data_IF_331898721316
#
_entry.id   IF_331898721316
#
_cell.length_a   1.000
_cell.length_b   1.000
_cell.length_c   1.000
_cell.angle_alpha   90.00
_cell.angle_beta   90.00
_cell.angle_gamma   90.00
#
_symmetry.space_group_name_H-M   'P 1'
#
loop_
_entity.id
_entity.type
_entity.pdbx_description
1 polymer ?
#
# COMPACT_ATOMS: atom_id res chain seq x y z
N UNK A 1 14.98 7.96 0.57
CA UNK A 1 13.73 7.39 0.17
C UNK A 1 14.42 6.14 0.76
N UNK A 2 13.11 5.71 2.18
CA UNK A 2 12.86 4.55 2.73
C UNK A 2 11.87 3.68 1.96
N UNK A 3 12.00 2.75 1.17
CA UNK A 3 11.23 1.96 0.43
C UNK A 3 9.67 1.75 1.43
N UNK A 4 10.08 1.73 2.83
CA UNK A 4 9.22 1.17 3.26
C UNK A 4 8.38 1.70 3.80
N UNK A 5 8.55 2.98 3.72
CA UNK A 5 7.47 4.20 4.60
C UNK A 5 7.75 5.08 3.54
N UNK A 6 7.88 5.33 2.28
CA UNK A 6 8.10 6.31 1.73
C UNK A 6 7.39 5.74 0.29
N UNK A 7 6.26 6.06 -0.07
CA UNK A 7 5.31 5.37 -1.27
C UNK A 7 5.75 5.50 -2.61
N UNK A 8 7.53 4.91 -2.71
CA UNK A 8 7.33 5.40 -4.27
C UNK A 8 8.39 4.05 -4.72
N UNK A 9 7.95 3.67 -5.71
CA UNK A 9 8.72 2.81 -6.90
C UNK A 9 8.72 3.36 -8.10
N UNK A 10 10.19 2.30 -8.62
CA UNK A 10 10.66 3.06 -10.11
C UNK A 10 9.46 3.78 -10.92
N UNK A 11 8.14 3.32 -11.05
CA UNK A 11 7.03 3.82 -11.73
C UNK A 11 6.10 4.35 -11.56
N UNK A 12 6.00 4.38 -9.88
CA UNK A 12 4.67 4.72 -9.50
C UNK A 12 5.08 5.17 -8.02
N UNK A 13 5.16 6.56 -7.40
CA UNK A 13 4.89 7.67 -6.63
C UNK A 13 3.91 7.59 -5.79
N UNK A 14 3.31 8.03 -4.41
CA UNK A 14 2.47 8.81 -4.12
C UNK A 14 2.74 10.10 -4.20
N UNK A 15 1.53 11.32 -4.79
CA UNK A 15 1.71 12.56 -5.34
C UNK A 15 2.09 13.42 -4.18
N UNK A 16 1.80 12.94 -3.12
CA UNK A 16 2.74 14.13 -1.36
C UNK A 16 3.99 13.88 -1.67
N UNK A 17 4.53 12.79 -2.94
CA UNK A 17 6.30 12.87 -2.67
C UNK A 17 6.69 13.40 -4.42
N UNK A 18 5.83 14.46 -4.85
CA UNK A 18 6.48 15.00 -6.09
C UNK A 18 7.30 16.10 -5.88
N UNK A 19 7.43 16.81 -4.38
CA UNK A 19 8.34 17.58 -4.79
C UNK A 19 9.64 16.76 -4.60
N UNK A 20 9.58 15.79 -4.30
CA UNK A 20 11.17 15.01 -3.53
C UNK A 20 11.65 14.00 -4.59
N UNK A 21 10.48 13.04 -4.75
CA UNK A 21 10.92 11.77 -5.36
C UNK A 21 10.58 12.20 -7.14
N UNK A 22 11.38 11.82 -7.84
CA UNK A 22 11.02 12.12 -9.60
C UNK A 22 10.62 10.70 -9.40
N UNK A 23 9.45 10.09 -9.99
CA UNK A 23 8.49 9.12 -10.83
C UNK A 23 8.10 9.52 -12.19
N UNK A 24 7.93 8.18 -13.27
CA UNK A 24 6.80 8.29 -13.87
C UNK A 24 5.68 8.62 -13.78
N UNK A 25 4.50 8.11 -12.99
CA UNK A 25 3.74 8.34 -12.33
C UNK A 25 3.49 8.63 -11.24
N UNK A 26 2.65 9.59 -10.72
CA UNK A 26 1.78 10.08 -9.38
C UNK A 26 0.13 9.48 -9.32
N UNK A 27 0.23 9.24 -8.24
CA UNK A 27 -1.12 8.40 -7.32
C UNK A 27 -1.47 9.07 -6.87
N UNK A 28 -2.90 9.79 -6.51
CA UNK A 28 -3.38 9.91 -5.11
C UNK A 28 -4.00 8.71 -4.48
N UNK A 29 -3.55 8.60 -3.20
CA UNK A 29 -4.15 7.21 -2.21
C UNK A 29 -5.58 7.31 -2.37
N UNK A 30 -6.44 6.10 -2.30
CA UNK A 30 -7.84 6.10 -2.24
C UNK A 30 -7.72 4.92 -1.13
N UNK A 31 -8.51 6.10 0.01
CA UNK A 31 -8.51 5.13 1.37
C UNK A 31 -9.75 3.87 0.88
N UNK A 32 -9.35 2.71 1.73
CA UNK A 32 -9.58 1.59 2.22
C UNK A 32 -9.76 1.01 3.58
N UNK A 33 -10.46 0.53 3.83
CA UNK A 33 -10.50 -0.07 4.78
C UNK A 33 -10.39 -1.78 4.68
N UNK A 34 -9.52 -2.30 5.45
CA UNK A 34 -9.16 -3.64 5.78
C UNK A 34 -10.63 -4.64 6.35
N UNK A 35 -11.11 -5.55 5.44
CA UNK A 35 -11.85 -6.22 5.83
C UNK A 35 -11.91 -7.17 6.42
N UNK A 36 -11.04 -7.91 6.94
CA UNK A 36 -10.62 -9.19 7.44
C UNK A 36 -9.06 -9.26 7.87
N UNK A 37 -8.31 -9.08 8.88
CA UNK A 37 -7.07 -9.83 8.95
C UNK A 37 -5.99 -10.10 7.62
N UNK A 38 -5.13 -8.95 7.79
CA UNK A 38 -4.29 -9.42 6.51
C UNK A 38 -2.72 -9.00 6.43
N UNK A 39 -1.96 -10.36 6.03
CA UNK A 39 -0.43 -9.47 6.15
C UNK A 39 0.06 -8.36 5.20
N UNK A 40 0.34 -7.25 5.87
CA UNK A 40 1.60 -6.50 4.76
C UNK A 40 2.43 -7.16 4.20
N UNK A 41 2.90 -7.04 3.26
CA UNK A 41 4.04 -7.88 2.68
C UNK A 41 4.99 -6.90 1.48
N UNK A 42 5.92 -7.15 1.77
CA UNK A 42 7.08 -6.40 1.16
C UNK A 42 7.21 -6.45 -0.83
N UNK A 43 6.86 -7.59 -0.92
CA UNK A 43 6.68 -7.70 -2.27
C UNK A 43 5.64 -8.50 -2.66
N UNK A 44 4.64 -8.85 -4.03
CA UNK A 44 3.58 -9.47 -4.31
C UNK A 44 3.83 -10.81 -4.07
N UNK A 45 4.86 -11.27 -3.85
CA UNK A 45 5.15 -13.03 -3.86
C UNK A 45 4.33 -13.17 -2.29
N UNK A 46 3.52 -14.81 -2.43
CA UNK A 46 2.82 -15.22 -1.05
C UNK A 46 4.10 -15.12 -0.43
N UNK A 47 5.53 -15.84 -0.47
CA UNK A 47 6.48 -16.27 0.42
C UNK A 47 7.44 -15.00 0.70
N UNK A 48 6.68 -13.87 0.22
CA UNK A 48 7.60 -12.53 0.85
C UNK A 48 7.56 -12.08 2.19
N UNK A 49 8.53 -11.47 2.90
CA UNK A 49 8.54 -10.69 4.16
C UNK A 49 7.20 -10.31 4.28
N UNK A 50 6.16 -10.87 5.08
CA UNK A 50 5.70 -9.80 6.23
C UNK A 50 6.00 -8.69 6.98
N UNK A 51 5.91 -7.43 6.87
CA UNK A 51 6.15 -6.43 7.44
C UNK A 51 5.61 -6.79 8.51
N UNK A 52 4.27 -6.66 8.63
CA UNK A 52 2.98 -6.62 10.23
C UNK A 52 1.88 -7.16 9.67
N UNK A 53 0.92 -7.81 10.37
CA UNK A 53 -0.55 -8.00 10.50
C UNK A 53 -1.20 -6.71 10.77
N UNK A 54 -2.32 -6.58 9.33
CA UNK A 54 -3.26 -5.53 9.68
C UNK A 54 -4.75 -6.13 10.05
N UNK A 55 -5.35 -5.56 11.09
CA UNK A 55 -6.65 -5.71 11.50
C UNK A 55 -7.78 -5.59 10.68
N UNK A 56 -9.05 -6.54 10.26
CA UNK A 56 -10.03 -5.28 10.24
C UNK A 56 -10.22 -4.23 11.26
N UNK A 57 -11.00 -3.25 10.34
CA UNK A 57 -11.32 -1.79 10.32
C UNK A 57 -9.58 -0.73 10.33
N UNK A 58 -8.47 -1.43 9.77
CA UNK A 58 -7.21 -0.41 10.19
C UNK A 58 -7.53 0.00 8.43
N UNK A 59 -6.65 1.22 8.53
CA UNK A 59 -6.99 2.06 7.10
C UNK A 59 -6.26 1.72 5.65
N UNK A 60 -6.57 1.75 4.74
CA UNK A 60 -5.30 1.38 3.64
C UNK A 60 -5.23 2.56 2.82
N UNK A 61 -4.43 3.14 2.55
CA UNK A 61 -4.21 4.01 1.65
C UNK A 61 -3.42 3.35 0.24
N UNK A 62 -5.02 3.13 -1.08
CA UNK A 62 -4.20 1.99 -1.69
C UNK A 62 -3.47 3.38 -2.82
N UNK A 63 -2.66 3.05 -3.63
CA UNK A 63 -2.29 3.54 -4.37
C UNK A 63 -2.04 2.61 -6.33
N UNK A 64 -1.98 1.54 -6.25
CA UNK A 64 -2.65 0.78 -7.52
C UNK A 64 -3.40 -0.79 -6.74
N UNK A 65 -3.85 -0.94 -7.60
CA UNK A 65 -4.94 -2.47 -7.65
C UNK A 65 -4.09 -3.19 -9.17
N UNK A 66 -3.48 -4.24 -8.93
CA UNK A 66 -3.41 -5.29 -10.02
C UNK A 66 -2.98 -6.53 -9.52
N UNK A 67 -3.49 -7.16 -10.86
CA UNK A 67 -3.38 -8.33 -10.41
C UNK A 67 -3.81 -9.38 -9.06
N UNK A 68 -5.15 -8.30 -8.56
CA UNK A 68 -5.58 -9.35 -6.82
C UNK A 68 -4.81 -8.35 -5.93
N UNK A 69 -3.58 -7.44 -6.12
CA UNK A 69 -2.82 -7.23 -5.01
C UNK A 69 -3.30 -5.65 -4.96
N UNK A 70 -3.63 -5.05 -3.99
CA UNK A 70 -3.26 -3.71 -3.81
C UNK A 70 -1.84 -3.46 -3.14
N UNK A 71 -1.45 -1.99 -3.46
CA UNK A 71 0.09 -1.64 -3.63
C UNK A 71 -0.44 -0.04 -2.78
N UNK A 72 0.93 0.04 -1.29
CA UNK A 72 0.29 1.25 -0.53
C UNK A 72 0.26 1.69 0.54
N UNK A 73 0.15 2.25 1.46
CA UNK A 73 0.77 2.40 2.72
C UNK A 73 -0.45 2.35 3.81
N UNK A 74 -0.02 1.89 4.80
CA UNK A 74 -0.98 1.31 5.77
C UNK A 74 -0.59 2.70 7.00
N UNK A 75 -1.46 4.05 6.73
CA UNK A 75 -1.00 4.76 8.23
C UNK A 75 -0.90 4.74 9.43
N UNK A 76 -1.67 3.33 10.18
CA UNK A 76 -1.72 3.35 11.44
C UNK A 76 -0.25 2.63 11.71
N UNK A 77 0.99 2.09 10.83
CA UNK A 77 1.86 1.96 10.80
C UNK A 77 3.35 2.56 10.36
N UNK A 78 3.00 3.32 9.45
CA UNK A 78 3.51 4.27 8.43
C UNK A 78 4.32 3.19 7.11
N UNK A 79 3.85 1.73 7.27
CA UNK A 79 4.61 0.61 6.51
C UNK A 79 3.75 1.17 5.03
N UNK A 80 4.97 0.84 4.03
CA UNK A 80 4.56 0.86 2.59
C UNK A 80 4.65 -0.57 1.99
N UNK A 81 3.62 -1.36 1.06
CA UNK A 81 3.68 -2.65 1.24
C UNK A 81 2.63 -3.29 -0.30
N UNK A 82 2.43 -4.67 0.40
CA UNK A 82 1.36 -5.11 -0.81
C UNK A 82 0.52 -5.40 0.18
N UNK A 83 -0.95 -5.67 0.14
CA UNK A 83 -2.38 -6.74 0.56
C UNK A 83 -2.70 -7.68 -0.41
N UNK A 84 -3.38 -8.29 -0.45
CA UNK A 84 -5.10 -9.23 -0.98
C UNK A 84 -6.17 -8.02 -1.15
N UNK A 85 -6.20 -7.56 -2.16
CA UNK A 85 -7.29 -6.61 -2.64
C UNK A 85 -8.43 -6.95 -2.34
N UNK A 86 -8.82 -8.21 -2.22
CA UNK A 86 -9.74 -9.21 -1.76
C UNK A 86 -10.29 -8.71 -0.16
N UNK A 87 -9.28 -8.27 0.28
CA UNK A 87 -9.50 -7.58 2.08
C UNK A 87 -9.85 -6.83 1.88
N UNK A 88 -9.55 -5.90 1.08
CA UNK A 88 -10.05 -4.19 1.06
C UNK A 88 -11.27 -3.92 0.52
N UNK A 89 -12.01 -2.70 1.41
CA UNK A 89 -12.91 -2.12 1.47
C UNK A 89 -13.27 -0.99 0.71
N UNK A 90 -13.16 -0.08 -0.45
CA UNK A 90 -12.89 1.45 -0.72
C UNK A 90 -14.00 2.27 0.31
N UNK A 91 -13.41 3.15 1.27
CA UNK A 91 -14.71 3.92 1.97
C UNK A 91 -15.15 5.14 0.72
N UNK A 92 -16.57 5.12 0.87
CA UNK A 92 -17.24 5.99 0.06
C UNK A 92 -16.80 7.62 0.08
#
# INVERSE_FOLDING_TARGET
>A
MDPRTDAARRDLADVRLADRVFAPHYAAPLLHNVVAPTPLRASRDADSETLVELAAGDIFEVLELSAGHAWGLAPGTGLVGYVDASNLKAVP
#
